data_IF_494400653641
#
_entry.id   IF_494400653641
#
_cell.length_a   1.000
_cell.length_b   1.000
_cell.length_c   1.000
_cell.angle_alpha   90.00
_cell.angle_beta   90.00
_cell.angle_gamma   90.00
#
_symmetry.space_group_name_H-M   'P 1'
#
loop_
_entity.id
_entity.type
_entity.pdbx_description
1 polymer ?
#
# COMPACT_ATOMS: atom_id res chain seq x y z
N UNK A 1 -17.68 -15.03 -4.14
CA UNK A 1 -16.10 -15.14 -3.78
C UNK A 1 -15.42 -14.73 -4.76
N UNK A 2 -13.97 -13.48 -4.79
CA UNK A 2 -13.36 -13.14 -5.53
C UNK A 2 -12.00 -14.61 -5.30
N UNK A 3 -11.36 -14.08 -7.00
CA UNK A 3 -10.73 -15.96 -7.06
C UNK A 3 -9.72 -15.58 -6.57
N UNK A 4 -8.85 -15.66 -5.39
CA UNK A 4 -7.52 -15.51 -4.98
C UNK A 4 -6.58 -16.34 -6.30
N UNK A 5 -6.21 -15.43 -7.24
CA UNK A 5 -5.04 -16.52 -7.80
C UNK A 5 -4.15 -16.40 -7.05
N UNK A 6 -3.19 -17.87 -7.08
CA UNK A 6 -1.84 -17.94 -6.93
C UNK A 6 -1.26 -17.65 -8.01
N UNK A 7 -0.24 -17.26 -7.76
CA UNK A 7 1.08 -17.24 -8.62
C UNK A 7 2.07 -18.67 -8.18
N UNK A 8 2.79 -19.05 -9.75
CA UNK A 8 2.92 -20.38 -9.88
C UNK A 8 4.36 -19.10 -9.59
N UNK A 9 4.49 -20.41 -8.19
CA UNK A 9 6.34 -20.19 -7.60
C UNK A 9 7.25 -21.26 -8.14
N UNK A 10 8.46 -20.43 -8.56
CA UNK A 10 9.58 -21.59 -8.36
C UNK A 10 9.53 -22.52 -6.80
N UNK A 11 9.61 -23.60 -7.14
CA UNK A 11 9.45 -24.74 -6.19
C UNK A 11 10.12 -24.67 -4.76
N UNK A 12 11.65 -23.48 -4.84
CA UNK A 12 12.47 -23.84 -3.67
C UNK A 12 12.83 -22.74 -2.92
N UNK A 13 11.29 -21.78 -2.73
CA UNK A 13 11.58 -20.95 -1.36
C UNK A 13 9.87 -20.95 -1.26
N UNK A 14 9.23 -21.37 0.19
CA UNK A 14 8.06 -20.91 0.73
C UNK A 14 8.54 -20.17 2.18
N UNK A 15 7.62 -19.22 1.91
CA UNK A 15 7.40 -18.63 3.43
C UNK A 15 6.90 -19.42 5.11
N UNK A 16 6.91 -20.68 4.28
CA UNK A 16 6.87 -21.63 5.56
C UNK A 16 7.73 -21.84 6.50
N UNK A 17 8.85 -22.01 5.96
CA UNK A 17 10.33 -22.20 7.25
C UNK A 17 10.36 -20.83 7.89
N UNK A 18 9.48 -20.35 8.32
CA UNK A 18 9.31 -19.25 9.75
C UNK A 18 10.97 -18.55 9.64
N UNK A 19 12.04 -18.82 8.47
CA UNK A 19 13.20 -17.28 8.77
C UNK A 19 13.08 -16.20 8.43
N UNK A 20 11.90 -15.47 8.77
CA UNK A 20 11.78 -14.20 8.64
C UNK A 20 11.58 -13.64 10.14
N UNK A 21 11.80 -13.25 11.15
CA UNK A 21 11.59 -13.40 12.29
C UNK A 21 11.31 -11.27 12.72
N UNK A 22 10.98 -11.24 11.99
CA UNK A 22 10.22 -10.03 11.65
C UNK A 22 10.07 -9.00 10.65
N UNK A 23 9.62 -8.56 9.67
CA UNK A 23 9.35 -8.23 8.39
C UNK A 23 9.98 -6.38 8.58
N UNK A 24 10.59 -6.06 9.48
CA UNK A 24 11.23 -5.04 9.69
C UNK A 24 12.75 -5.55 9.23
N UNK A 25 12.76 -6.59 8.51
CA UNK A 25 14.17 -6.94 8.37
C UNK A 25 14.28 -7.51 6.70
N UNK A 26 13.09 -7.43 5.99
CA UNK A 26 12.84 -7.49 4.69
C UNK A 26 13.66 -6.36 3.78
N UNK A 27 14.79 -6.50 3.29
CA UNK A 27 15.16 -6.06 1.73
C UNK A 27 14.20 -6.00 0.73
N UNK A 28 13.99 -4.68 0.26
CA UNK A 28 12.86 -4.82 -0.86
C UNK A 28 13.07 -5.80 -1.97
N UNK A 29 14.38 -6.09 -2.21
CA UNK A 29 14.73 -7.15 -2.97
C UNK A 29 14.30 -8.67 -2.23
N UNK A 30 13.36 -9.40 -3.48
CA UNK A 30 12.57 -10.37 -2.84
C UNK A 30 11.64 -10.12 -2.18
N UNK A 31 10.79 -8.90 -2.15
CA UNK A 31 9.49 -8.98 -1.67
C UNK A 31 8.49 -9.32 -2.82
N UNK A 32 9.17 -9.09 -4.08
CA UNK A 32 7.75 -9.88 -4.99
C UNK A 32 7.95 -11.52 -4.60
N UNK A 33 8.49 -12.34 -3.69
CA UNK A 33 8.26 -13.59 -3.89
C UNK A 33 7.73 -13.86 -2.47
N UNK A 34 7.19 -12.54 -1.43
CA UNK A 34 6.17 -12.74 -1.00
C UNK A 34 4.84 -12.93 -1.29
N UNK A 35 4.05 -12.64 -2.70
CA UNK A 35 3.25 -12.44 -2.92
C UNK A 35 2.98 -14.20 -3.59
N UNK A 36 1.81 -14.77 -3.02
CA UNK A 36 1.64 -15.80 -2.74
C UNK A 36 -0.05 -15.89 -3.44
N UNK A 37 -0.15 -14.50 -3.49
CA UNK A 37 -1.93 -14.17 -3.78
C UNK A 37 -1.60 -12.89 -4.45
N UNK A 38 -2.34 -12.69 -5.53
CA UNK A 38 -2.82 -11.72 -6.35
C UNK A 38 -4.08 -11.24 -5.87
N UNK A 39 -4.72 -9.88 -6.17
CA UNK A 39 -5.54 -9.38 -6.30
C UNK A 39 -5.68 -7.99 -7.04
N UNK A 40 -6.22 -8.32 -8.40
CA UNK A 40 -6.34 -7.54 -9.44
C UNK A 40 -7.61 -6.32 -8.74
N UNK A 41 -7.39 -5.05 -9.25
CA UNK A 41 -8.54 -3.96 -9.56
C UNK A 41 -9.71 -4.75 -9.98
N UNK A 42 -10.81 -3.95 -9.41
CA UNK A 42 -11.72 -4.22 -10.16
C UNK A 42 -11.69 -3.83 -11.86
N UNK A 43 -12.36 -4.50 -12.91
CA UNK A 43 -12.13 -4.02 -14.25
C UNK A 43 -13.30 -2.96 -14.37
N UNK A 44 -12.87 -1.68 -14.62
CA UNK A 44 -14.11 -0.12 -15.02
C UNK A 44 -13.79 0.00 -16.30
N UNK A 45 -14.88 0.05 -17.69
CA UNK A 45 -15.23 -0.37 -18.93
C UNK A 45 -15.17 1.47 -19.36
N UNK A 46 -15.60 1.87 -18.42
CA UNK A 46 -15.97 3.44 -18.65
C UNK A 46 -16.55 4.21 -17.75
N UNK A 47 -15.79 4.80 -16.87
CA UNK A 47 -15.80 5.83 -15.66
C UNK A 47 -16.35 7.16 -15.62
N UNK A 48 -16.05 8.12 -17.13
CA UNK A 48 -16.64 8.96 -17.35
C UNK A 48 -16.46 10.32 -15.68
N UNK A 49 -17.20 11.16 -15.50
CA UNK A 49 -16.92 11.92 -14.40
C UNK A 49 -16.85 11.17 -13.04
N UNK A 50 -17.04 9.98 -13.13
CA UNK A 50 -17.48 8.94 -12.01
C UNK A 50 -16.36 8.67 -11.02
N UNK A 51 -16.23 8.37 -9.75
CA UNK A 51 -15.62 8.15 -9.23
C UNK A 51 -14.12 7.10 -9.52
N UNK A 52 -13.28 6.96 -10.28
CA UNK A 52 -12.82 6.02 -10.64
C UNK A 52 -11.89 5.26 -9.74
N UNK A 53 -11.04 5.71 -8.57
CA UNK A 53 -10.67 5.20 -7.50
C UNK A 53 -11.74 4.16 -6.96
N UNK A 54 -13.27 4.42 -6.12
CA UNK A 54 -14.03 3.98 -6.03
C UNK A 54 -14.59 2.65 -6.41
N UNK A 55 -14.52 3.26 -8.02
CA UNK A 55 -15.11 1.72 -8.80
C UNK A 55 -14.26 0.95 -9.19
N UNK A 56 -12.48 0.77 -8.64
CA UNK A 56 -11.71 -0.20 -9.03
C UNK A 56 -11.80 -1.28 -7.84
N UNK A 57 -12.33 -1.27 -6.77
CA UNK A 57 -12.58 -1.74 -5.37
C UNK A 57 -12.78 -2.81 -5.76
N UNK A 58 -11.87 -3.22 -5.64
CA UNK A 58 -11.98 -5.51 -5.24
C UNK A 58 -13.19 -6.15 -4.71
N UNK A 59 -13.64 -6.81 -5.09
CA UNK A 59 -15.15 -7.64 -4.68
C UNK A 59 -15.08 -8.02 -3.03
N UNK A 60 -13.82 -8.22 -2.51
CA UNK A 60 -13.68 -8.29 -0.90
C UNK A 60 -13.05 -7.35 -0.46
N UNK A 61 -13.19 -6.26 -0.62
CA UNK A 61 -13.28 -5.07 0.17
C UNK A 61 -14.08 -4.37 0.06
N UNK A 62 -15.06 -3.17 1.08
CA UNK A 62 -15.70 -2.65 1.52
C UNK A 62 -15.22 -1.75 1.93
N UNK A 63 -15.44 -0.40 1.77
CA UNK A 63 -15.15 1.21 2.33
C UNK A 63 -16.30 1.60 3.80
N UNK A 64 -15.48 1.97 4.51
CA UNK A 64 -16.15 2.03 6.00
C UNK A 64 -15.60 3.32 6.75
N UNK A 65 -15.87 4.10 7.31
CA UNK A 65 -15.33 5.32 8.01
C UNK A 65 -14.27 4.39 9.18
N UNK A 66 -13.30 5.46 8.92
CA UNK A 66 -11.73 4.66 9.73
C UNK A 66 -12.62 4.47 11.08
N UNK A 67 -11.59 3.51 11.92
CA UNK A 67 -11.79 3.15 13.42
C UNK A 67 -11.14 4.35 14.11
N UNK A 68 -9.89 4.38 13.67
CA UNK A 68 -8.65 5.55 14.17
C UNK A 68 -8.58 6.76 13.89
N UNK A 69 -9.42 7.27 12.46
CA UNK A 69 -9.22 8.34 12.04
C UNK A 69 -10.57 9.21 11.69
N UNK A 70 -11.34 10.05 12.70
CA UNK A 70 -12.54 10.79 12.65
C UNK A 70 -12.57 11.27 11.13
N UNK A 71 -13.98 11.43 10.65
CA UNK A 71 -14.30 11.77 9.08
C UNK A 71 -13.38 10.91 8.18
N UNK A 72 -12.70 10.38 8.22
CA UNK A 72 -11.60 9.52 6.92
C UNK A 72 -12.26 8.51 6.84
N UNK A 73 -12.35 8.07 5.47
CA UNK A 73 -12.61 6.70 4.98
C UNK A 73 -11.76 5.70 5.09
N UNK A 74 -12.14 4.31 5.66
CA UNK A 74 -10.88 3.60 5.61
C UNK A 74 -11.47 2.50 4.55
N UNK A 75 -10.86 1.22 4.14
CA UNK A 75 -10.84 -0.08 3.47
C UNK A 75 -10.64 -1.00 4.23
N UNK A 76 -11.57 -2.15 4.28
CA UNK A 76 -12.19 -2.95 5.22
C UNK A 76 -12.42 -4.39 4.48
N UNK A 77 -11.73 -5.32 4.69
CA UNK A 77 -11.80 -6.92 4.30
C UNK A 77 -12.99 -7.17 4.43
N UNK A 78 -14.05 -8.21 3.49
CA UNK A 78 -15.40 -8.41 3.71
C UNK A 78 -15.00 -9.84 4.01
N UNK A 79 -14.02 -10.63 3.70
CA UNK A 79 -13.40 -12.07 3.97
C UNK A 79 -12.31 -12.28 4.25
N UNK A 80 -11.87 -13.35 4.92
CA UNK A 80 -10.11 -13.46 5.42
C UNK A 80 -9.63 -13.12 4.01
N UNK A 81 -8.48 -12.39 4.49
CA UNK A 81 -7.53 -12.51 3.33
C UNK A 81 -6.01 -13.11 3.71
N UNK A 82 -5.28 -14.09 3.27
CA UNK A 82 -4.53 -14.12 3.69
C UNK A 82 -2.88 -13.74 3.63
N UNK A 83 -2.36 -13.96 4.70
CA UNK A 83 -0.81 -13.85 4.39
C UNK A 83 -0.04 -13.93 2.94
N UNK A 84 0.91 -13.01 2.41
CA UNK A 84 1.24 -12.71 1.39
C UNK A 84 0.52 -12.67 0.11
N UNK A 85 -0.54 -11.95 0.13
CA UNK A 85 -1.47 -11.15 -0.48
C UNK A 85 -1.12 -10.09 -1.17
N UNK A 86 -1.07 -9.73 -2.61
CA UNK A 86 -0.64 -8.82 -3.50
C UNK A 86 -1.60 -7.63 -3.44
N UNK A 87 -1.97 -6.48 -3.63
CA UNK A 87 -2.28 -5.58 -4.59
C UNK A 87 -1.90 -4.97 -5.56
N UNK A 88 -2.73 -4.33 -6.09
CA UNK A 88 -2.12 -2.65 -6.52
C UNK A 88 -1.83 -2.91 -8.00
N UNK A 89 -1.08 -2.41 -9.18
CA UNK A 89 -0.46 -1.27 -8.90
C UNK A 89 -0.91 0.13 -7.73
N UNK A 90 -0.34 0.60 -6.97
CA UNK A 90 -0.85 2.11 -6.76
C UNK A 90 -0.90 2.96 -8.35
N UNK A 91 -2.16 3.34 -8.13
CA UNK A 91 -2.70 4.58 -9.58
C UNK A 91 -2.77 5.30 -8.98
N UNK A 92 -2.26 6.58 -10.34
CA UNK A 92 -2.37 8.03 -9.54
C UNK A 92 -1.41 8.86 -11.28
N UNK A 93 -1.78 10.46 -10.74
CA UNK A 93 -1.02 10.44 -11.75
C UNK A 93 0.26 10.85 -11.39
N UNK A 94 0.85 10.74 -12.24
CA UNK A 94 2.41 11.21 -12.89
C UNK A 94 3.24 12.34 -12.95
N UNK A 95 4.15 12.93 -11.22
CA UNK A 95 4.66 13.73 -11.70
C UNK A 95 6.55 14.32 -11.47
N UNK A 96 7.25 14.87 -12.14
CA UNK A 96 7.97 14.72 -11.95
C UNK A 96 8.31 15.81 -11.04
N UNK A 97 9.42 16.08 -10.15
CA UNK A 97 10.14 16.67 -8.90
C UNK A 97 10.23 17.86 -9.25
N UNK A 98 10.08 18.72 -10.59
CA UNK A 98 9.88 20.03 -10.53
C UNK A 98 8.73 19.97 -11.08
N UNK A 99 7.79 19.69 -10.81
CA UNK A 99 6.14 19.91 -11.62
C UNK A 99 6.05 20.23 -9.95
N UNK A 100 6.19 19.79 -8.97
CA UNK A 100 5.77 19.76 -7.69
C UNK A 100 5.67 21.19 -6.78
N UNK A 101 4.77 22.09 -6.91
CA UNK A 101 5.22 23.41 -6.26
C UNK A 101 4.15 22.98 -4.13
N UNK A 102 4.86 24.24 -3.96
CA UNK A 102 4.39 24.16 -2.22
C UNK A 102 2.84 24.73 -2.01
N UNK A 103 1.79 24.39 -2.98
CA UNK A 103 0.96 24.39 -2.87
C UNK A 103 0.10 22.92 -3.33
N UNK A 104 0.90 22.29 -4.01
CA UNK A 104 0.53 20.78 -4.39
C UNK A 104 -0.21 20.31 -3.00
N UNK A 105 -0.77 19.83 -3.15
CA UNK A 105 -1.42 18.41 -1.88
C UNK A 105 -0.91 17.35 -1.76
N UNK A 106 -0.19 17.11 -0.95
CA UNK A 106 1.22 15.78 -0.93
C UNK A 106 0.76 14.94 -0.59
N UNK A 107 -0.65 15.07 0.15
CA UNK A 107 -1.27 13.61 0.85
C UNK A 107 -1.56 12.28 0.44
N UNK A 108 -1.73 12.27 -0.65
CA UNK A 108 -1.19 10.68 -1.60
C UNK A 108 -0.27 10.59 -2.35
N UNK A 109 1.10 11.66 -2.29
CA UNK A 109 1.94 11.06 -2.99
C UNK A 109 2.65 10.17 -2.98
N UNK A 110 3.27 9.14 -3.30
CA UNK A 110 4.36 8.04 -3.41
C UNK A 110 5.63 8.28 -4.31
N UNK A 111 6.65 8.25 -3.94
CA UNK A 111 7.94 8.34 -4.32
C UNK A 111 8.46 7.03 -5.24
N UNK A 112 8.70 7.47 -6.83
CA UNK A 112 9.09 6.14 -7.15
C UNK A 112 10.39 6.48 -7.73
N UNK A 113 11.57 5.44 -6.84
CA UNK A 113 13.18 5.57 -7.28
C UNK A 113 13.19 4.73 -8.37
N UNK A 114 14.02 5.62 -9.70
CA UNK A 114 14.54 4.93 -10.65
C UNK A 114 15.68 4.43 -10.50
N UNK A 115 16.66 5.59 -10.22
CA UNK A 115 17.92 4.74 -9.97
C UNK A 115 18.30 5.29 -8.40
N UNK A 116 19.86 5.82 -8.43
CA UNK A 116 19.80 6.09 -7.03
C UNK A 116 20.05 7.49 -6.96
N UNK A 117 19.23 8.32 -5.58
CA UNK A 117 18.84 9.44 -5.81
C UNK A 117 17.42 9.79 -6.73
N UNK A 118 17.36 9.55 -7.98
CA UNK A 118 16.57 10.04 -8.55
C UNK A 118 14.70 9.31 -8.62
N UNK A 119 14.00 10.41 -8.47
CA UNK A 119 12.68 9.44 -8.36
C UNK A 119 11.74 10.55 -9.01
N UNK A 120 10.35 9.91 -9.56
CA UNK A 120 9.03 11.04 -9.67
C UNK A 120 8.11 10.55 -8.34
N UNK A 121 6.84 11.14 -8.47
CA UNK A 121 5.80 10.97 -7.86
C UNK A 121 4.40 10.17 -8.39
N UNK A 122 3.72 9.11 -7.65
CA UNK A 122 2.43 8.98 -8.44
C UNK A 122 1.81 9.89 -6.90
N UNK A 123 0.62 10.41 -8.15
CA UNK A 123 -0.07 11.74 -6.96
C UNK A 123 -1.87 10.51 -6.93
N UNK A 124 -1.85 10.09 -6.22
CA UNK A 124 -3.53 9.70 -5.70
C UNK A 124 -4.20 10.70 -5.62
N UNK A 125 -4.65 12.03 -5.87
CA UNK A 125 -5.38 13.05 -5.34
C UNK A 125 -6.24 12.89 -6.44
N UNK A 126 -6.40 13.00 -7.63
CA UNK A 126 -7.61 12.92 -8.75
C UNK A 126 -8.35 11.67 -8.61
N UNK A 127 -9.28 11.37 -7.79
CA UNK A 127 -10.46 10.27 -7.86
C UNK A 127 -10.67 9.82 -9.08
N UNK A 128 -10.47 10.66 -10.03
CA UNK A 128 -11.15 9.94 -11.37
C UNK A 128 -9.58 9.50 -12.06
N UNK A 129 -8.60 9.62 -11.69
CA UNK A 129 -7.17 9.03 -12.48
C UNK A 129 -6.87 8.32 -11.51
N UNK A 130 -6.63 7.97 -10.06
CA UNK A 130 -6.63 7.10 -8.98
C UNK A 130 -7.20 5.61 -9.03
N UNK A 131 -6.29 5.06 -8.32
CA UNK A 131 -7.38 3.48 -8.01
C UNK A 131 -7.59 3.98 -6.05
N UNK A 132 -8.39 2.57 -6.17
CA UNK A 132 -8.84 2.33 -4.47
C UNK A 132 -7.82 2.83 -3.29
N UNK A 133 -6.52 2.39 -4.07
CA UNK A 133 -5.63 2.10 -2.60
C UNK A 133 -5.35 3.64 -2.12
N UNK A 134 -5.41 4.45 -2.75
CA UNK A 134 -5.87 5.87 -2.21
C UNK A 134 -6.28 5.84 -1.06
N UNK A 135 -7.12 5.24 -0.58
CA UNK A 135 -8.25 4.90 0.60
C UNK A 135 -7.79 4.32 1.78
N UNK A 136 -6.31 3.90 1.50
CA UNK A 136 -5.73 2.76 2.67
C UNK A 136 -4.78 3.52 3.48
N UNK A 137 -5.38 3.64 4.77
CA UNK A 137 -5.04 4.54 5.61
C UNK A 137 -3.73 4.09 6.24
N UNK A 138 -3.13 4.72 7.02
CA UNK A 138 -1.69 4.46 7.21
C UNK A 138 -1.79 3.68 8.70
N UNK A 139 -0.63 2.78 9.03
CA UNK A 139 -0.71 1.67 10.37
C UNK A 139 0.26 2.94 11.59
N UNK A 140 -0.82 3.84 12.39
CA UNK A 140 0.19 4.45 13.56
C UNK A 140 0.34 3.42 14.47
N UNK A 141 -0.21 2.53 14.82
CA UNK A 141 0.46 1.75 15.26
C UNK A 141 1.01 0.47 14.54
N UNK A 142 2.19 0.16 15.15
CA UNK A 142 3.45 -1.35 14.89
C UNK A 142 1.68 -2.91 14.72
N UNK A 143 1.38 -2.87 16.00
CA UNK A 143 0.41 -3.91 16.30
C UNK A 143 -0.75 -4.18 15.11
N UNK A 144 -1.04 -3.07 14.57
CA UNK A 144 -2.15 -2.86 13.57
C UNK A 144 -2.07 -2.59 12.24
N UNK A 145 -0.40 -2.86 11.53
CA UNK A 145 0.02 -2.83 10.26
C UNK A 145 -0.23 -4.11 10.15
N UNK A 146 -0.82 -4.19 8.49
CA UNK A 146 -0.92 -5.36 8.35
C UNK A 146 -0.95 -5.84 6.59
N UNK A 147 -0.36 -4.40 6.62
CA UNK A 147 -0.17 -4.18 4.67
C UNK A 147 1.54 -3.56 5.06
N UNK A 148 2.37 -3.73 4.27
CA UNK A 148 3.72 -3.06 3.65
C UNK A 148 3.89 -2.60 2.16
N UNK A 149 4.25 -1.42 2.39
CA UNK A 149 4.17 -0.77 0.95
C UNK A 149 5.46 -0.97 0.13
N UNK A 150 5.71 -1.51 -0.77
CA UNK A 150 6.87 -1.24 -1.38
C UNK A 150 7.04 -1.12 -2.86
N UNK A 151 8.12 -0.73 -3.66
CA UNK A 151 8.36 -0.44 -5.17
C UNK A 151 9.03 -1.83 -5.61
N UNK A 152 8.03 -2.57 -6.99
CA UNK A 152 8.63 -3.29 -7.61
C UNK A 152 8.38 -2.59 -8.99
N UNK A 153 9.23 -3.06 -9.96
CA UNK A 153 9.48 -2.34 -11.46
C UNK A 153 8.80 -1.33 -11.79
N UNK A 154 9.65 -0.29 -10.63
CA UNK A 154 8.60 0.94 -10.69
C UNK A 154 7.54 1.03 -10.59
N UNK A 155 6.50 0.13 -9.74
CA UNK A 155 5.65 0.64 -9.43
C UNK A 155 5.21 0.08 -8.12
N UNK A 156 4.23 0.52 -7.31
CA UNK A 156 3.89 0.46 -5.79
C UNK A 156 2.85 -0.51 -5.63
N UNK A 157 3.40 -1.68 -5.22
CA UNK A 157 2.67 -2.48 -4.51
C UNK A 157 2.24 -2.23 -2.40
N UNK A 158 1.35 -2.98 -2.02
CA UNK A 158 0.92 -3.32 -0.73
C UNK A 158 1.04 -4.87 -0.93
N UNK A 159 1.22 -5.46 0.15
CA UNK A 159 1.42 -6.51 0.18
C UNK A 159 0.95 -6.98 1.97
N UNK A 160 0.57 -8.11 2.08
CA UNK A 160 -0.31 -8.29 3.37
C UNK A 160 0.82 -9.40 4.07
N UNK A 161 0.86 -8.79 5.06
CA UNK A 161 1.86 -9.00 6.67
C UNK A 161 2.01 -10.43 7.33
N UNK A 162 0.23 -10.17 7.48
CA UNK A 162 -0.29 -11.22 8.25
C UNK A 162 -2.07 -11.62 7.47
N UNK A 163 -2.36 -12.65 7.93
CA UNK A 163 -4.00 -12.69 7.72
C UNK A 163 -4.68 -11.41 7.99
N UNK A 164 -5.51 -11.00 7.39
CA UNK A 164 -6.56 -9.79 7.53
C UNK A 164 -7.43 -10.58 7.72
N UNK A 165 -8.47 -10.25 8.85
CA UNK A 165 -9.76 -11.20 9.36
C UNK A 165 -10.99 -10.24 8.98
N UNK A 166 -12.02 -10.82 8.84
CA UNK A 166 -13.07 -9.74 8.07
C UNK A 166 -13.49 -8.98 9.23
N UNK A 167 -14.08 -7.80 8.74
CA UNK A 167 -14.09 -6.67 9.38
C UNK A 167 -13.11 -6.07 9.60
N UNK A 168 -11.79 -6.43 9.64
CA UNK A 168 -10.32 -5.65 9.97
C UNK A 168 -10.04 -4.42 8.60
N UNK A 169 -9.56 -3.24 9.04
CA UNK A 169 -9.58 -2.27 8.38
C UNK A 169 -7.85 -2.41 7.96
N UNK A 170 -7.91 -2.26 6.66
CA UNK A 170 -6.59 -2.38 5.72
C UNK A 170 -5.30 -0.98 6.27
N UNK A 171 -4.61 -1.49 7.06
CA UNK A 171 -3.43 -0.30 7.56
C UNK A 171 -2.00 -0.62 7.28
N UNK A 172 -1.69 0.40 6.31
CA UNK A 172 0.12 0.25 5.80
C UNK A 172 0.76 1.01 6.39
N UNK A 173 2.33 0.64 5.83
CA UNK A 173 3.38 1.22 6.50
C UNK A 173 4.34 1.10 5.18
N UNK A 174 5.22 1.84 5.54
CA UNK A 174 6.02 1.35 4.15
C UNK A 174 7.12 0.21 4.56
N UNK A 175 7.54 -0.61 3.52
CA UNK A 175 8.87 -1.78 3.81
C UNK A 175 10.02 -1.12 4.14
N UNK A 176 10.84 -1.26 5.31
CA UNK A 176 11.90 -0.63 5.54
C UNK A 176 12.92 0.03 4.65
N UNK A 177 13.74 -0.89 3.20
CA UNK A 177 13.94 -0.23 2.56
C UNK A 177 13.65 1.28 1.73
N UNK A 178 12.27 0.86 1.53
CA UNK A 178 11.31 2.06 1.08
C UNK A 178 11.60 3.35 2.07
N UNK A 179 11.27 2.97 3.23
CA UNK A 179 11.13 4.31 4.42
C UNK A 179 13.09 4.29 4.68
N UNK A 180 13.91 4.02 4.31
CA UNK A 180 15.27 4.65 4.52
C UNK A 180 15.09 5.70 3.20
N UNK A 181 14.48 4.74 1.74
CA UNK A 181 15.10 6.22 0.59
C UNK A 181 14.17 7.13 0.72
N UNK A 182 13.15 6.88 1.60
CA UNK A 182 12.45 7.98 2.07
C UNK A 182 13.03 9.24 2.99
N UNK A 183 14.05 8.51 3.85
CA UNK A 183 14.57 9.07 4.87
C UNK A 183 13.25 9.54 5.82
N UNK A 184 12.41 8.52 5.77
CA UNK A 184 11.54 8.23 6.71
C UNK A 184 11.56 7.28 8.12
N UNK A 185 12.82 7.36 8.48
CA UNK A 185 12.96 6.83 9.89
C UNK A 185 12.10 7.18 10.69
N UNK A 186 11.13 6.20 11.44
CA UNK A 186 10.01 6.70 12.32
C UNK A 186 10.99 6.26 13.90
N UNK A 187 10.65 6.92 14.60
CA UNK A 187 10.83 7.07 16.16
C UNK A 187 9.13 5.98 16.47
N UNK A 188 10.05 4.88 16.83
CA UNK A 188 8.81 3.72 17.46
C UNK A 188 8.55 3.86 19.15
N UNK A 189 7.65 5.11 19.71
CA UNK A 189 7.87 4.45 21.27
C UNK A 189 6.59 3.75 21.55
N UNK A 190 6.71 3.23 22.41
CA UNK A 190 5.52 2.16 23.22
C UNK A 190 4.46 1.64 21.77
N UNK A 191 5.41 0.89 20.28
CA UNK A 191 4.78 0.28 19.58
C UNK A 191 3.63 1.49 18.87
N UNK A 192 3.61 3.06 19.27
CA UNK A 192 3.35 3.76 18.33
C UNK A 192 3.97 4.37 17.34
N UNK A 193 4.15 5.32 15.94
CA UNK A 193 4.94 5.34 15.09
C UNK A 193 4.68 7.14 15.21
N UNK A 194 5.62 7.28 15.53
CA UNK A 194 6.39 8.89 15.24
C UNK A 194 7.07 9.68 14.08
N UNK A 195 5.75 10.38 13.92
CA UNK A 195 6.70 10.38 11.77
C UNK A 195 6.56 12.19 11.85
N UNK A 196 7.56 12.82 11.11
CA UNK A 196 7.43 13.54 10.71
C UNK A 196 6.32 14.51 9.46
N UNK A 197 6.03 15.46 9.72
CA UNK A 197 4.83 15.93 8.87
C UNK A 197 4.52 15.20 8.06
N UNK A 198 6.08 15.78 7.26
CA UNK A 198 6.54 15.08 5.25
C UNK A 198 6.17 13.94 5.33
N UNK A 199 6.19 12.99 6.37
CA UNK A 199 5.44 11.70 6.38
C UNK A 199 4.07 11.51 6.06
N UNK A 200 3.42 11.98 6.76
CA UNK A 200 1.95 12.01 6.89
C UNK A 200 1.43 12.67 5.82
N UNK A 201 2.27 13.78 4.95
CA UNK A 201 1.54 13.87 3.98
C UNK A 201 1.87 13.03 2.38
N UNK A 202 2.16 11.95 2.88
CA UNK A 202 2.17 11.03 1.78
C UNK A 202 2.00 9.94 1.95
N UNK A 203 0.86 9.84 2.86
CA UNK A 203 -0.38 8.75 3.06
C UNK A 203 -1.59 8.74 3.63
#
# INVERSE_FOLDING_TARGET
MPVLSPLLKNENRTMEDGCYNTIDDLREEGIEELAIYTVADRPVDYVGDRNKAEATLPKNLVFRPSKALPNVKGVFALGGIPQGTCFGPFVGEVYHVTEVNHVTNKKYFWRVYKNEGEYHYIDGYDVKRANWMRYVNPAFRVSEQNLIACQVDGAIYFYTTKSIQPNQELLVWYCKGYAQRMQAEVEINNGIRKCTLEVYEQI
#
